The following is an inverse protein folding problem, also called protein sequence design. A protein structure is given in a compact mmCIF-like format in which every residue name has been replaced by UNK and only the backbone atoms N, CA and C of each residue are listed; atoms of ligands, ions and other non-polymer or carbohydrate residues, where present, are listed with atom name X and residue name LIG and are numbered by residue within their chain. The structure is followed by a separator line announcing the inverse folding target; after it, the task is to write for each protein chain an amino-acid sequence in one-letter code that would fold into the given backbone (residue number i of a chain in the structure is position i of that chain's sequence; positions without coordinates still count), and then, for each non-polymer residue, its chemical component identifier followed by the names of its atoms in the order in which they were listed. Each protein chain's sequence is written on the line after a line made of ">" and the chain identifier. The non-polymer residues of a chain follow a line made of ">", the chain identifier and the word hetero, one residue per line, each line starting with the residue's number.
data_IF_709675297963
#
_entry.id   IF_709675297963
#
_cell.length_a   1.000
_cell.length_b   1.000
_cell.length_c   1.000
_cell.angle_alpha   90.00
_cell.angle_beta   90.00
_cell.angle_gamma   90.00
#
_symmetry.space_group_name_H-M   'P 1'
#
loop_
_entity.id
_entity.type
_entity.pdbx_description
1 polymer ?
#
# COMPACT_ATOMS: atom_id res chain seq x y z
N UNK A 1 10.01 0.62 11.96
CA UNK A 1 11.34 0.12 11.57
C UNK A 1 12.51 1.81 11.41
N UNK A 2 13.09 1.45 12.32
CA UNK A 2 14.58 2.79 11.59
C UNK A 2 14.86 1.78 10.99
N UNK A 3 16.44 3.14 10.37
CA UNK A 3 17.34 2.63 9.53
C UNK A 3 18.33 1.94 9.60
N UNK A 4 19.11 1.58 11.05
CA UNK A 4 19.97 0.77 11.03
C UNK A 4 19.24 -0.73 11.88
N UNK A 5 17.72 -1.12 11.52
CA UNK A 5 17.62 -2.17 11.51
C UNK A 5 17.35 -2.91 10.12
N UNK A 6 16.88 -1.90 9.35
CA UNK A 6 17.11 -2.53 7.81
C UNK A 6 18.41 -2.34 7.19
N UNK A 7 19.34 -1.82 7.95
CA UNK A 7 20.73 -2.22 7.61
C UNK A 7 20.70 -3.32 7.74
N UNK A 8 20.92 -3.48 9.35
CA UNK A 8 21.20 -5.08 10.05
C UNK A 8 20.82 -6.38 9.62
N UNK A 9 19.26 -5.77 8.87
CA UNK A 9 18.86 -7.02 8.29
C UNK A 9 19.43 -7.57 6.82
N UNK A 10 19.90 -6.19 6.43
CA UNK A 10 20.47 -6.57 4.72
C UNK A 10 21.89 -7.24 4.84
N UNK A 11 22.61 -6.84 6.38
CA UNK A 11 23.95 -7.61 6.02
C UNK A 11 23.78 -8.81 6.52
N UNK A 12 22.62 -9.48 7.14
CA UNK A 12 22.42 -10.68 7.37
C UNK A 12 21.79 -11.44 6.21
N UNK A 13 21.43 -11.12 5.38
CA UNK A 13 20.95 -11.17 4.24
C UNK A 13 21.30 -12.66 3.81
N UNK A 14 22.77 -12.85 3.52
CA UNK A 14 23.55 -13.95 2.54
C UNK A 14 23.46 -14.73 3.73
N UNK A 15 23.64 -14.57 4.48
CA UNK A 15 23.88 -15.55 5.54
C UNK A 15 22.69 -16.26 5.89
N UNK A 16 21.39 -15.73 5.48
CA UNK A 16 20.27 -16.05 5.95
C UNK A 16 19.42 -16.86 4.45
N UNK A 17 20.35 -16.88 3.70
CA UNK A 17 19.38 -18.34 2.40
C UNK A 17 18.26 -18.98 2.68
N UNK A 18 19.13 -19.94 3.67
CA UNK A 18 18.25 -21.13 3.77
C UNK A 18 17.08 -21.21 5.12
N UNK A 19 17.07 -19.28 5.42
CA UNK A 19 15.70 -19.23 6.43
C UNK A 19 15.36 -18.27 6.00
N UNK A 20 13.98 -17.84 6.45
CA UNK A 20 13.13 -16.64 6.47
C UNK A 20 13.71 -15.68 7.20
N UNK A 21 13.97 -14.57 6.13
CA UNK A 21 14.34 -13.38 6.66
C UNK A 21 13.89 -12.52 8.21
N UNK A 22 12.95 -12.85 7.77
CA UNK A 22 12.16 -12.29 9.21
C UNK A 22 11.96 -13.80 10.67
N UNK A 23 11.91 -12.90 11.78
CA UNK A 23 11.86 -13.85 12.82
C UNK A 23 10.95 -14.92 12.83
N UNK A 24 10.19 -15.61 13.59
CA UNK A 24 9.07 -16.63 13.99
C UNK A 24 8.08 -15.53 13.75
N UNK A 25 7.93 -14.66 13.60
CA UNK A 25 6.39 -13.96 13.17
C UNK A 25 6.85 -13.50 12.02
N UNK A 26 6.18 -13.84 10.63
CA UNK A 26 7.03 -13.54 9.24
C UNK A 26 6.55 -12.24 9.02
N UNK A 27 7.33 -11.27 9.28
CA UNK A 27 6.77 -9.83 8.78
C UNK A 27 6.67 -9.62 7.63
N UNK A 28 7.10 -10.40 6.29
CA UNK A 28 6.90 -10.16 4.78
C UNK A 28 5.24 -10.77 4.91
N UNK A 29 4.94 -11.72 5.75
CA UNK A 29 3.43 -11.94 5.40
C UNK A 29 2.33 -11.10 6.35
N UNK A 30 3.20 -9.93 7.22
CA UNK A 30 2.49 -8.93 7.64
C UNK A 30 2.28 -7.92 6.43
N UNK A 31 3.60 -7.86 6.10
CA UNK A 31 3.48 -6.47 4.55
C UNK A 31 2.18 -6.99 3.26
N UNK A 32 2.68 -8.27 2.93
CA UNK A 32 0.89 -9.06 2.03
C UNK A 32 0.00 -8.54 2.63
N UNK A 33 -0.49 -9.13 3.79
CA UNK A 33 -1.85 -8.80 4.59
C UNK A 33 -2.23 -7.30 4.43
N UNK A 34 -1.22 -6.02 4.62
CA UNK A 34 -1.09 -5.02 4.54
C UNK A 34 -1.41 -4.15 3.31
N UNK A 35 -0.57 -4.91 2.16
CA UNK A 35 -1.02 -4.17 0.52
C UNK A 35 -1.03 -5.19 -0.01
N UNK A 36 -1.08 -6.34 -0.10
CA UNK A 36 -1.65 -7.46 -1.23
C UNK A 36 -3.15 -7.35 -1.82
N UNK A 37 -3.22 -8.65 -2.25
CA UNK A 37 -4.57 -8.47 -2.76
C UNK A 37 -4.94 -7.97 -4.01
N UNK A 38 -5.73 -7.96 -4.75
CA UNK A 38 -6.05 -7.37 -6.38
C UNK A 38 -6.26 -5.97 -6.28
N UNK A 39 -6.93 -4.99 -5.02
CA UNK A 39 -7.33 -4.08 -5.25
C UNK A 39 -6.69 -2.77 -3.98
N UNK A 40 -5.93 -3.26 -3.58
CA UNK A 40 -4.86 -2.25 -2.73
C UNK A 40 -4.09 -1.56 -3.60
N UNK A 41 -3.26 -2.05 -4.20
CA UNK A 41 -1.72 -1.53 -5.13
C UNK A 41 -2.65 -0.23 -5.68
N UNK A 42 -3.82 -1.09 -6.53
CA UNK A 42 -4.00 -0.20 -7.80
C UNK A 42 -5.04 1.01 -7.12
N UNK A 43 -5.95 1.07 -5.88
CA UNK A 43 -5.94 2.00 -5.36
C UNK A 43 -5.20 3.21 -4.84
N UNK A 44 -3.72 2.66 -4.14
CA UNK A 44 -2.91 3.46 -3.67
C UNK A 44 -2.32 4.12 -5.09
N UNK A 45 -2.36 3.55 -5.67
CA UNK A 45 -1.78 4.09 -7.24
C UNK A 45 -2.25 5.00 -7.74
N UNK A 46 -4.18 4.92 -7.68
CA UNK A 46 -4.58 6.01 -8.04
C UNK A 46 -4.67 7.23 -7.30
N UNK A 47 -4.56 6.74 -5.48
CA UNK A 47 -4.49 7.88 -5.04
C UNK A 47 -2.87 9.13 -5.39
N UNK A 48 -2.36 7.73 -5.67
CA UNK A 48 -0.95 8.69 -5.79
C UNK A 48 -0.97 9.83 -7.56
N UNK A 49 -1.82 9.43 -8.32
CA UNK A 49 -1.66 10.04 -9.61
C UNK A 49 -2.48 11.11 -9.17
N UNK A 50 -3.56 11.30 -8.50
CA UNK A 50 -4.77 12.13 -8.99
C UNK A 50 -4.69 12.89 -7.00
N UNK A 51 -4.25 12.54 -6.30
CA UNK A 51 -4.32 13.64 -4.58
C UNK A 51 -5.22 12.82 -4.00
N UNK A 52 -5.99 13.97 -3.55
CA UNK A 52 -7.09 13.86 -2.65
C UNK A 52 -8.26 13.29 -3.47
N UNK A 53 -8.89 12.21 -3.46
CA UNK A 53 -9.70 12.01 -4.58
C UNK A 53 -11.35 11.38 -3.58
N UNK A 54 -12.67 11.44 -3.87
CA UNK A 54 -13.62 11.18 -3.80
C UNK A 54 -13.66 9.95 -3.83
N UNK A 55 -14.79 9.00 -3.29
CA UNK A 55 -15.06 7.63 -3.57
C UNK A 55 -15.66 7.14 -4.79
N UNK A 56 -16.60 8.30 -5.38
CA UNK A 56 -17.00 7.35 -6.94
C UNK A 56 -15.69 7.98 -7.54
N UNK A 57 -14.87 9.08 -7.26
CA UNK A 57 -13.74 8.93 -8.62
C UNK A 57 -13.38 7.64 -8.50
N UNK A 58 -12.72 7.44 -7.37
CA UNK A 58 -11.70 5.88 -7.34
C UNK A 58 -12.32 5.35 -7.86
N UNK A 59 -13.84 4.70 -7.94
CA UNK A 59 -14.73 3.86 -8.49
C UNK A 59 -14.57 4.03 -10.02
N UNK A 60 -14.59 5.11 -10.11
CA UNK A 60 -14.50 5.23 -11.43
C UNK A 60 -12.83 4.65 -12.24
N UNK A 61 -12.03 5.38 -11.44
CA UNK A 61 -10.31 5.54 -11.45
C UNK A 61 -9.96 3.75 -11.47
N UNK A 62 -10.40 2.90 -10.61
CA UNK A 62 -9.41 1.79 -10.31
C UNK A 62 -10.70 0.90 -10.98
N UNK A 63 -10.04 0.72 -12.43
CA UNK A 63 -11.30 -0.09 -13.76
C UNK A 63 -11.29 -1.30 -13.10
N UNK A 64 -12.59 -1.74 -13.02
CA UNK A 64 -13.15 -3.20 -12.95
C UNK A 64 -13.60 -3.69 -11.37
N UNK A 65 -13.53 -2.62 -10.48
CA UNK A 65 -13.93 -2.73 -8.44
C UNK A 65 -15.27 -2.49 -8.68
N UNK A 66 -15.78 -2.97 -7.88
CA UNK A 66 -17.22 -3.26 -7.46
C UNK A 66 -17.29 -2.22 -5.90
N UNK A 67 -18.36 -1.84 -5.91
CA UNK A 67 -18.44 -1.21 -4.71
C UNK A 67 -18.41 -1.69 -3.51
N UNK A 68 -18.73 -3.26 -3.14
CA UNK A 68 -18.31 -3.79 -2.01
C UNK A 68 -16.67 -4.00 -2.28
N UNK A 69 -15.60 -4.46 -2.73
CA UNK A 69 -14.88 -4.54 -3.16
C UNK A 69 -14.04 -3.21 -2.83
N UNK A 70 -14.20 -2.02 -3.14
CA UNK A 70 -13.85 -0.55 -2.82
C UNK A 70 -14.08 -0.42 -1.30
N UNK A 71 -15.06 -0.38 -1.17
CA UNK A 71 -15.22 0.13 0.26
C UNK A 71 -14.57 -0.94 1.07
N UNK A 72 -14.31 -2.01 1.19
CA UNK A 72 -13.78 -3.04 2.16
C UNK A 72 -12.14 -3.14 2.10
N UNK A 73 -11.54 -2.61 0.68
CA UNK A 73 -10.45 -2.17 0.55
C UNK A 73 -9.86 -0.96 1.09
N UNK A 74 -10.69 0.54 0.99
CA UNK A 74 -10.57 1.43 1.35
C UNK A 74 -10.43 1.52 3.33
N UNK A 75 -11.20 0.38 3.62
CA UNK A 75 -11.55 0.07 5.13
C UNK A 75 -10.45 0.12 5.54
N UNK A 76 -10.19 -1.32 4.71
CA UNK A 76 -8.74 -1.90 5.13
C UNK A 76 -6.98 -0.96 5.49
N UNK A 77 -6.80 -0.54 4.10
CA UNK A 77 -5.99 0.77 4.05
C UNK A 77 -6.03 1.74 4.84
N UNK A 78 -7.24 1.89 5.23
CA UNK A 78 -7.41 2.74 6.39
C UNK A 78 -6.96 2.54 7.80
N UNK A 79 -7.37 1.13 8.25
CA UNK A 79 -6.97 0.12 9.50
C UNK A 79 -5.52 0.44 9.19
N UNK A 80 -5.35 0.01 8.24
CA UNK A 80 -3.41 -0.11 7.97
C UNK A 80 -2.48 1.19 8.27
N UNK A 81 -3.43 2.40 8.21
CA UNK A 81 -2.69 3.35 8.42
C UNK A 81 -2.01 3.95 6.92
N UNK A 82 -2.08 3.43 5.25
CA UNK A 82 -2.22 4.12 4.70
C UNK A 82 -2.92 5.41 3.98
N UNK A 83 -4.10 4.92 4.29
CA UNK A 83 -5.37 5.96 3.48
C UNK A 83 -6.05 6.81 4.71
N UNK A 84 -6.16 7.78 4.09
CA UNK A 84 -6.87 8.35 5.58
C UNK A 84 -7.90 8.92 5.28
N UNK A 85 -9.28 9.01 5.27
CA UNK A 85 -10.66 9.41 4.97
C UNK A 85 -10.64 10.71 5.66
N UNK A 86 -11.19 11.73 4.89
CA UNK A 86 -11.79 12.92 5.28
C UNK A 86 -13.18 13.00 5.02
N UNK A 87 -13.86 14.11 6.08
CA UNK A 87 -15.66 14.21 5.31
C UNK A 87 -15.47 15.74 5.80
N UNK A 88 -16.38 16.41 5.12
CA UNK A 88 -16.16 18.06 4.72
C UNK A 88 -17.73 18.10 4.95
N UNK A 89 -18.17 19.13 5.74
CA UNK A 89 -19.15 19.08 6.33
C UNK A 89 -20.14 20.15 5.18
N UNK A 90 -20.43 19.56 4.34
CA UNK A 90 -21.05 20.29 3.15
C UNK A 90 -22.69 19.90 3.24
N UNK A 91 -23.28 20.13 1.88
CA UNK A 91 -24.55 19.52 1.82
C UNK A 91 -24.22 19.46 -0.07
N UNK A 92 -24.26 18.51 -0.07
CA UNK A 92 -24.15 16.96 0.27
C UNK A 92 -22.80 16.53 0.79
N UNK A 93 -22.95 15.83 2.10
CA UNK A 93 -21.71 15.44 2.78
C UNK A 93 -20.78 15.10 1.53
N UNK A 94 -19.04 15.64 1.99
CA UNK A 94 -17.76 15.53 1.17
C UNK A 94 -16.96 14.48 1.70
N UNK A 95 -16.91 13.46 0.86
CA UNK A 95 -15.54 12.35 1.64
C UNK A 95 -14.65 12.39 0.40
N UNK A 96 -13.25 12.36 1.12
CA UNK A 96 -12.24 12.29 0.39
C UNK A 96 -10.87 11.65 0.58
N UNK A 97 -10.50 10.62 0.02
CA UNK A 97 -9.37 9.43 0.62
C UNK A 97 -8.33 10.25 0.30
N UNK A 98 -6.98 10.31 0.78
CA UNK A 98 -5.91 10.69 0.71
C UNK A 98 -4.48 9.58 0.76
N UNK A 99 -3.45 9.90 0.84
CA UNK A 99 -2.46 8.94 1.68
C UNK A 99 -1.66 9.56 2.33
N UNK A 100 -1.37 8.51 3.28
CA UNK A 100 -0.72 9.11 4.44
C UNK A 100 0.80 9.23 4.20
N UNK A 101 1.71 9.56 5.45
CA UNK A 101 2.94 9.48 5.41
C UNK A 101 3.80 7.99 5.07
N UNK A 102 2.88 7.60 5.88
CA UNK A 102 3.42 6.25 6.24
C UNK A 102 3.09 5.40 4.55
N UNK A 103 2.05 5.78 3.58
CA UNK A 103 2.12 5.34 2.05
C UNK A 103 2.82 5.90 1.38
N UNK A 104 3.47 7.09 1.52
CA UNK A 104 4.24 7.97 1.05
C UNK A 104 5.67 7.15 0.96
N UNK A 105 5.87 6.90 1.98
CA UNK A 105 7.31 6.19 2.65
C UNK A 105 7.18 4.45 2.08
N UNK A 106 6.53 4.11 1.14
CA UNK A 106 6.54 2.91 0.85
C UNK A 106 6.56 3.13 -0.66
N UNK A 107 6.27 4.10 -1.39
CA UNK A 107 6.69 4.11 -2.63
C UNK A 107 7.97 4.23 -3.16
N UNK A 108 9.24 4.74 -2.61
CA UNK A 108 10.16 3.97 -2.98
C UNK A 108 10.78 2.52 -2.95
N UNK A 109 9.88 1.91 -2.01
CA UNK A 109 9.66 0.72 -2.13
C UNK A 109 9.15 -0.45 -2.81
N UNK A 110 8.03 0.31 -3.33
CA UNK A 110 7.17 -0.39 -4.61
C UNK A 110 8.08 0.14 -5.87
N UNK A 111 8.84 1.05 -5.84
CA UNK A 111 9.48 1.48 -7.46
C UNK A 111 10.54 0.50 -7.44
N UNK A 112 11.15 -0.22 -6.21
CA UNK A 112 11.93 -1.37 -6.37
C UNK A 112 11.63 -2.56 -6.90
N UNK A 113 10.52 -3.07 -6.20
CA UNK A 113 9.78 -4.25 -6.65
C UNK A 113 9.08 -4.38 -8.44
N UNK A 114 9.05 -2.97 -8.88
CA UNK A 114 8.48 -2.63 -9.98
C UNK A 114 10.22 -2.94 -10.67
N UNK A 115 11.21 -2.48 -10.38
CA UNK A 115 12.63 -2.72 -11.34
C UNK A 115 12.86 -4.17 -11.26
N UNK A 116 12.59 -4.54 -9.94
CA UNK A 116 12.88 -6.30 -9.60
C UNK A 116 12.34 -7.22 -10.65
N UNK A 117 10.79 -6.89 -10.73
CA UNK A 117 9.84 -7.33 -11.65
C UNK A 117 10.58 -7.51 -13.40
N UNK A 118 10.65 -6.31 -13.67
CA UNK A 118 10.98 -5.47 -14.76
C UNK A 118 12.21 -6.47 -15.19
N UNK A 119 13.33 -6.80 -14.68
CA UNK A 119 14.33 -7.75 -14.69
C UNK A 119 14.11 -8.62 -15.69
N UNK A 120 13.08 -9.22 -15.20
CA UNK A 120 12.77 -10.93 -15.73
C UNK A 120 12.27 -10.75 -17.41
N UNK A 121 11.53 -9.15 -17.83
CA UNK A 121 11.08 -8.94 -18.76
C UNK A 121 12.19 -8.71 -20.06
N UNK A 122 13.48 -8.40 -19.71
CA UNK A 122 14.09 -8.29 -20.53
C UNK A 122 15.00 -8.93 -21.08
#
# INVERSE_FOLDING_TARGET
>A
MSKEEIADYQEDDYVQKHQCPCSEQCLLQSVLETIGGKWKLPILCSLTANGATRYNDLLRNVSGISNTMLSKSLKELEDSGLVQRSEYMEVPIRVEYTLTDRAFRLQPILLELIKWESQRRQ
#
